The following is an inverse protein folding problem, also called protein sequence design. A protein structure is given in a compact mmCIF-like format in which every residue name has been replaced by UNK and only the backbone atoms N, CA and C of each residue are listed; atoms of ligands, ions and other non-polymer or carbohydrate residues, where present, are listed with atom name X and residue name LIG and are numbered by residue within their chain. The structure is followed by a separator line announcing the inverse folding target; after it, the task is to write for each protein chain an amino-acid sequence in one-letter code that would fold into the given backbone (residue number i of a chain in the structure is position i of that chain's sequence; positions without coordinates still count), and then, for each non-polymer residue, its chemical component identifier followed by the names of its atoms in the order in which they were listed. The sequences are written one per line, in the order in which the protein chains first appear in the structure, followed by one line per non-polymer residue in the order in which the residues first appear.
data_IF_501859846321
#
_entry.id   IF_501859846321
#
_cell.length_a   1.000
_cell.length_b   1.000
_cell.length_c   1.000
_cell.angle_alpha   90.00
_cell.angle_beta   90.00
_cell.angle_gamma   90.00
#
_symmetry.space_group_name_H-M   'P 1'
#
loop_
_entity.id
_entity.type
_entity.pdbx_description
1 polymer ?
#
# COMPACT_ATOMS: atom_id res chain seq x y z
N UNK A 1 9.02 -18.67 19.77
CA UNK A 1 8.81 -17.09 19.76
C UNK A 1 7.71 -16.45 18.15
N UNK A 2 7.40 -17.83 17.43
CA UNK A 2 6.11 -17.50 16.24
C UNK A 2 4.52 -17.81 16.92
N UNK A 3 4.55 -17.74 17.56
CA UNK A 3 2.92 -17.91 17.73
C UNK A 3 2.63 -16.57 18.14
N UNK A 4 3.71 -15.65 18.48
CA UNK A 4 2.98 -14.40 19.11
C UNK A 4 3.20 -12.93 18.47
N UNK A 5 3.52 -13.42 17.14
CA UNK A 5 3.62 -12.99 16.04
C UNK A 5 2.53 -13.00 15.02
N UNK A 6 2.20 -14.24 15.17
CA UNK A 6 0.97 -14.89 13.81
C UNK A 6 -0.46 -14.30 14.47
N UNK A 7 -0.31 -14.27 15.90
CA UNK A 7 -1.62 -13.43 16.16
C UNK A 7 -2.02 -11.87 15.98
N UNK A 8 -0.21 -11.19 15.84
CA UNK A 8 -0.31 -9.87 15.67
C UNK A 8 -0.65 -9.35 14.31
N UNK A 9 -0.82 -10.04 13.48
CA UNK A 9 -0.55 -10.05 11.69
C UNK A 9 -1.82 -10.16 11.26
N UNK A 10 -2.88 -10.76 11.86
CA UNK A 10 -4.23 -10.98 11.71
C UNK A 10 -5.29 -10.02 11.73
N UNK A 11 -6.01 -9.77 10.64
CA UNK A 11 -7.09 -8.51 10.29
C UNK A 11 -8.29 -8.86 11.73
N UNK A 12 -8.37 -8.45 12.30
CA UNK A 12 -9.77 -8.43 13.53
C UNK A 12 -11.23 -8.67 12.30
N UNK A 13 -11.56 -7.91 11.57
CA UNK A 13 -12.21 -8.18 10.75
C UNK A 13 -12.62 -9.41 9.94
N UNK A 14 -11.52 -10.21 9.74
CA UNK A 14 -11.99 -11.21 8.59
C UNK A 14 -11.10 -12.23 9.55
N UNK A 15 -10.11 -12.39 10.66
CA UNK A 15 -9.85 -13.37 11.32
C UNK A 15 -8.43 -14.04 10.61
N UNK A 16 -7.84 -13.46 9.22
CA UNK A 16 -7.31 -13.77 8.32
C UNK A 16 -5.97 -12.98 8.83
N UNK A 17 -4.53 -13.60 8.19
CA UNK A 17 -3.02 -12.82 8.04
C UNK A 17 -3.56 -11.65 7.61
N UNK A 18 -3.09 -10.14 7.46
CA UNK A 18 -3.69 -9.21 6.65
C UNK A 18 -3.00 -9.40 4.74
N UNK A 19 -4.17 -9.02 4.01
CA UNK A 19 -4.01 -9.24 2.33
C UNK A 19 -4.05 -7.89 2.10
N UNK A 20 -2.94 -7.23 1.74
CA UNK A 20 -3.14 -5.73 1.49
C UNK A 20 -2.97 -4.89 2.68
N UNK A 21 -2.12 -4.88 3.50
CA UNK A 21 -2.18 -4.03 5.09
C UNK A 21 -2.86 -2.44 4.86
N UNK A 22 -3.42 -2.23 5.07
CA UNK A 22 -3.45 -0.60 5.22
C UNK A 22 -3.26 -0.28 6.85
N UNK A 23 -3.12 0.51 7.26
CA UNK A 23 -3.11 1.26 8.64
C UNK A 23 -3.81 2.84 8.49
N UNK A 24 -4.47 2.56 9.62
CA UNK A 24 -5.48 3.92 9.45
C UNK A 24 -4.38 5.41 10.56
N UNK A 25 -4.92 6.04 10.15
CA UNK A 25 -4.37 7.73 11.05
C UNK A 25 -4.60 7.45 12.69
N UNK A 26 -5.14 6.39 13.31
CA UNK A 26 -5.44 5.81 14.74
C UNK A 26 -4.04 5.15 14.58
N UNK A 27 -3.68 4.10 13.78
CA UNK A 27 -2.29 3.54 14.22
C UNK A 27 -2.59 1.78 14.11
N UNK A 28 -4.36 1.48 13.87
CA UNK A 28 -4.81 0.47 13.52
C UNK A 28 -4.92 -0.28 12.04
N UNK A 29 -4.70 -1.30 11.87
CA UNK A 29 -4.16 -2.16 10.70
C UNK A 29 -5.29 -3.19 10.35
N UNK A 30 -5.66 -3.05 8.76
CA UNK A 30 -6.82 -3.74 8.49
C UNK A 30 -6.35 -4.24 7.08
N UNK A 31 -7.23 -5.46 6.31
CA UNK A 31 -6.78 -5.65 4.77
C UNK A 31 -7.56 -4.40 4.26
N UNK A 32 -7.43 -3.99 3.16
CA UNK A 32 -7.56 -2.97 1.96
C UNK A 32 -8.73 -3.05 2.20
N UNK A 33 -8.97 -4.81 1.36
CA UNK A 33 -10.79 -5.07 1.12
C UNK A 33 -11.88 -4.91 2.54
N UNK A 34 -11.09 -5.16 3.40
CA UNK A 34 -11.96 -5.43 4.66
C UNK A 34 -12.76 -3.89 5.16
N UNK A 35 -11.16 -2.97 5.52
CA UNK A 35 -11.66 -1.48 5.76
C UNK A 35 -12.69 -0.81 4.53
N UNK A 36 -12.84 -1.13 3.22
CA UNK A 36 -13.03 -0.33 2.37
C UNK A 36 -14.64 -0.96 2.43
N UNK A 37 -14.95 -2.26 2.66
CA UNK A 37 -16.40 -2.29 3.24
C UNK A 37 -17.01 -2.11 3.86
N UNK A 38 -15.92 -1.97 5.20
CA UNK A 38 -16.40 -1.76 6.81
C UNK A 38 -16.70 0.28 5.93
N UNK A 39 -16.65 0.86 5.40
CA UNK A 39 -16.52 2.38 5.51
C UNK A 39 -17.41 2.67 4.62
N UNK A 40 -17.77 1.75 3.50
CA UNK A 40 -19.46 1.61 3.28
C UNK A 40 -20.25 2.05 4.05
N UNK A 41 -20.37 1.22 5.57
CA UNK A 41 -21.75 1.34 6.21
C UNK A 41 -21.23 2.52 7.44
N UNK A 42 -19.74 2.71 7.77
CA UNK A 42 -19.43 3.46 9.10
C UNK A 42 -17.87 4.23 8.59
N UNK A 43 -17.95 5.24 8.89
CA UNK A 43 -16.55 5.69 8.67
C UNK A 43 -15.95 5.80 10.23
N UNK A 44 -15.92 4.48 10.74
CA UNK A 44 -15.04 4.81 12.19
C UNK A 44 -14.26 3.85 12.13
N UNK A 45 -12.89 3.76 12.94
CA UNK A 45 -11.88 2.49 13.29
C UNK A 45 -12.76 1.23 13.85
N UNK A 46 -13.04 0.11 13.18
CA UNK A 46 -13.75 -0.94 13.99
C UNK A 46 -12.83 -1.42 15.59
N UNK A 47 -11.98 -0.94 15.61
CA UNK A 47 -11.44 -1.43 17.08
C UNK A 47 -11.56 -0.03 18.18
N UNK A 48 -10.76 1.13 18.19
CA UNK A 48 -11.23 2.38 18.89
C UNK A 48 -12.06 3.13 18.41
N UNK A 49 -13.16 3.25 16.65
CA UNK A 49 -13.88 4.07 16.68
C UNK A 49 -13.63 5.36 16.30
N UNK A 50 -12.23 5.58 16.71
CA UNK A 50 -11.95 7.09 16.03
C UNK A 50 -12.21 7.07 14.33
N UNK A 51 -12.95 8.57 14.17
CA UNK A 51 -12.90 9.02 12.96
C UNK A 51 -11.72 8.43 11.77
N UNK A 52 -12.33 7.62 10.78
CA UNK A 52 -11.30 7.33 10.23
C UNK A 52 -10.86 8.64 8.64
N UNK A 53 -9.58 9.00 9.11
CA UNK A 53 -9.23 10.49 8.11
C UNK A 53 -8.34 10.42 7.20
N UNK A 54 -7.18 8.95 7.11
CA UNK A 54 -6.68 8.62 6.34
C UNK A 54 -6.34 7.02 6.14
N UNK A 55 -5.90 6.44 4.59
CA UNK A 55 -5.32 5.36 4.98
C UNK A 55 -4.21 5.01 4.20
N UNK A 56 -3.24 4.32 4.77
CA UNK A 56 -2.10 4.04 4.12
C UNK A 56 -1.45 2.84 3.95
N UNK A 57 -1.10 2.18 2.82
CA UNK A 57 -0.25 0.74 2.73
C UNK A 57 0.44 0.76 3.23
N UNK A 58 0.76 -0.48 4.25
CA UNK A 58 1.79 -0.83 4.61
C UNK A 58 2.91 -1.65 4.74
N UNK A 59 3.80 -1.35 3.15
CA UNK A 59 4.62 -2.45 2.77
C UNK A 59 5.22 -3.04 3.22
N UNK A 60 5.62 -3.10 4.58
CA UNK A 60 6.73 -3.69 5.64
C UNK A 60 5.71 -4.76 6.32
N UNK A 61 4.35 -4.59 6.33
CA UNK A 61 3.27 -5.56 7.32
C UNK A 61 3.53 -6.63 5.70
N UNK A 62 3.28 -6.39 4.81
CA UNK A 62 2.73 -7.01 3.74
C UNK A 62 4.15 -7.93 3.29
N UNK A 63 5.55 -7.24 3.21
CA UNK A 63 6.63 -8.13 3.11
C UNK A 63 6.88 -8.62 4.12
N UNK A 64 6.57 -8.36 5.26
CA UNK A 64 6.63 -9.30 6.87
C UNK A 64 5.77 -10.77 6.98
N UNK A 65 4.34 -10.32 6.17
CA UNK A 65 3.79 -11.59 6.20
C UNK A 65 3.99 -12.46 4.74
N UNK A 66 4.15 -11.96 4.14
CA UNK A 66 5.06 -12.84 3.17
C UNK A 66 5.84 -13.83 3.39
N UNK A 67 6.95 -13.31 3.97
CA UNK A 67 7.99 -14.15 4.53
C UNK A 67 7.65 -15.17 5.55
N UNK A 68 6.33 -14.81 6.55
CA UNK A 68 5.83 -15.80 7.51
C UNK A 68 5.02 -16.51 6.89
N UNK A 69 4.04 -16.39 5.60
CA UNK A 69 3.25 -17.58 4.77
C UNK A 69 4.48 -18.01 4.09
N UNK A 70 5.20 -18.12 3.34
CA UNK A 70 6.28 -18.63 2.75
C UNK A 70 6.68 -20.05 3.59
N UNK A 71 6.86 -19.92 5.24
CA UNK A 71 6.65 -20.98 5.87
C UNK A 71 6.05 -21.93 6.74
N UNK A 72 4.17 -21.35 6.02
CA UNK A 72 3.38 -22.12 6.02
C UNK A 72 2.79 -23.44 5.55
N UNK A 73 2.22 -24.39 5.61
CA UNK A 73 2.11 -25.68 4.88
C UNK A 73 1.54 -25.05 3.87
N UNK A 74 1.02 -26.28 2.80
CA UNK A 74 0.61 -25.77 1.28
C UNK A 74 -0.58 -25.38 1.80
N UNK A 75 -1.42 -26.52 2.71
CA UNK A 75 -2.93 -26.22 2.61
C UNK A 75 -3.65 -24.30 3.19
N UNK A 76 -2.60 -24.29 3.83
CA UNK A 76 -2.79 -22.48 4.45
C UNK A 76 -2.36 -21.38 3.36
N UNK A 77 -1.10 -22.27 2.70
CA UNK A 77 -0.95 -20.94 1.54
C UNK A 77 -2.02 -21.06 0.31
N UNK A 78 -2.24 -22.19 0.44
CA UNK A 78 -3.65 -22.40 -0.73
C UNK A 78 -4.69 -21.64 -0.71
N UNK A 79 -5.50 -21.78 0.67
CA UNK A 79 -6.62 -21.08 1.54
C UNK A 79 -5.63 -19.09 1.19
N UNK A 80 -4.51 -18.88 2.02
CA UNK A 80 -4.77 -17.28 1.14
C UNK A 80 -5.15 -16.93 -0.07
N UNK A 81 -4.41 -17.68 -0.62
CA UNK A 81 -4.15 -17.45 -2.56
C UNK A 81 -5.63 -17.71 -3.03
N UNK A 82 -6.36 -18.31 -2.05
CA UNK A 82 -8.39 -18.46 -2.80
C UNK A 82 -8.51 -17.38 -2.06
N UNK A 83 -8.58 -16.73 -1.23
CA UNK A 83 -8.76 -15.15 -0.33
C UNK A 83 -8.60 -14.29 -0.81
N UNK A 84 -7.03 -14.06 -1.66
CA UNK A 84 -6.41 -13.15 -2.54
C UNK A 84 -7.39 -13.11 -3.74
N UNK A 85 -8.03 -14.16 -4.37
CA UNK A 85 -8.54 -14.38 -5.80
C UNK A 85 -9.81 -13.44 -5.83
N UNK A 86 -10.53 -13.96 -4.65
CA UNK A 86 -11.71 -14.04 -4.04
C UNK A 86 -11.61 -12.29 -4.66
N UNK A 87 -11.27 -11.92 -3.02
CA UNK A 87 -11.27 -10.52 -2.90
C UNK A 87 -10.76 -9.66 -4.69
N UNK A 88 -9.66 -9.63 -4.97
CA UNK A 88 -9.76 -9.34 -6.30
C UNK A 88 -10.91 -9.28 -7.38
N UNK A 89 -11.52 -10.20 -7.33
CA UNK A 89 -12.58 -10.36 -8.20
C UNK A 89 -14.14 -9.53 -7.98
N UNK A 90 -14.08 -9.30 -6.70
CA UNK A 90 -15.25 -8.52 -6.07
C UNK A 90 -14.73 -7.01 -5.99
N UNK A 91 -13.52 -7.01 -6.24
CA UNK A 91 -12.73 -5.67 -6.62
C UNK A 91 -12.81 -4.74 -7.80
N UNK A 92 -12.88 -5.90 -8.64
CA UNK A 92 -12.90 -5.56 -9.96
C UNK A 92 -14.18 -5.48 -10.49
N UNK A 93 -15.40 -5.97 -9.76
CA UNK A 93 -16.77 -5.64 -10.82
C UNK A 93 -17.16 -4.61 -9.97
N UNK A 94 -16.20 -3.70 -8.85
CA UNK A 94 -16.72 -2.22 -8.83
C UNK A 94 -16.18 -1.12 -9.76
N UNK A 95 -14.76 -1.72 -10.26
CA UNK A 95 -14.55 -0.55 -11.26
C UNK A 95 -15.29 -0.84 -12.92
N UNK A 96 -16.22 -0.71 -12.77
CA UNK A 96 -17.05 -1.08 -14.04
C UNK A 96 -16.06 -0.34 -15.74
N UNK A 97 -15.44 -0.20 -16.80
CA UNK A 97 -14.80 0.16 -17.71
C UNK A 97 -15.59 1.31 -17.59
N UNK A 98 -14.76 2.61 -17.71
CA UNK A 98 -15.67 3.96 -18.08
C UNK A 98 -15.83 3.69 -19.72
N UNK A 99 -16.89 3.41 -20.19
CA UNK A 99 -17.01 3.63 -21.55
C UNK A 99 -17.14 4.84 -21.82
N UNK A 100 -16.17 6.00 -22.10
CA UNK A 100 -16.48 7.28 -22.23
C UNK A 100 -16.19 6.74 -23.68
N UNK A 101 -16.83 6.88 -24.86
CA UNK A 101 -16.89 7.16 -26.07
C UNK A 101 -18.01 8.71 -25.86
N UNK A 102 -16.83 9.35 -25.40
CA UNK A 102 -17.24 10.99 -25.66
C UNK A 102 -16.13 11.69 -26.67
N UNK A 103 -16.38 11.85 -27.29
CA UNK A 103 -15.19 12.65 -28.67
C UNK A 103 -15.12 13.75 -28.46
N UNK A 104 -14.80 14.86 -27.19
CA UNK A 104 -14.11 15.88 -27.40
C UNK A 104 -13.14 16.10 -26.26
N UNK A 105 -12.05 16.98 -26.74
CA UNK A 105 -10.91 17.93 -25.89
C UNK A 105 -9.87 16.71 -24.55
N UNK A 106 -8.94 16.43 -25.74
CA UNK A 106 -7.63 16.91 -25.02
C UNK A 106 -6.79 17.66 -26.02
N UNK A 107 -7.11 18.56 -25.90
CA UNK A 107 -5.68 19.68 -26.48
C UNK A 107 -5.09 19.74 -24.98
N UNK A 108 -3.58 19.71 -25.20
CA UNK A 108 -2.48 19.70 -23.99
C UNK A 108 -1.86 18.22 -24.13
N UNK A 109 -0.94 17.47 -24.77
CA UNK A 109 0.38 16.93 -24.57
C UNK A 109 1.04 17.85 -25.74
N UNK A 110 2.23 18.46 -24.84
CA UNK A 110 2.96 18.88 -25.69
C UNK A 110 3.98 18.57 -26.89
N UNK A 111 4.18 19.91 -27.56
CA UNK A 111 5.47 19.52 -27.76
C UNK A 111 6.01 21.37 -27.65
N UNK A 112 7.54 21.44 -28.09
CA UNK A 112 8.32 21.28 -28.40
C UNK A 112 9.82 21.98 -27.40
N UNK A 113 10.76 21.20 -28.33
CA UNK A 113 12.22 21.08 -27.69
C UNK A 113 13.15 22.74 -28.43
N UNK A 114 13.17 23.12 -27.48
CA UNK A 114 14.30 24.17 -27.90
C UNK A 114 15.21 24.81 -26.68
N UNK A 115 16.44 24.25 -26.46
CA UNK A 115 17.99 24.39 -26.26
C UNK A 115 17.53 25.67 -25.07
N UNK A 116 18.08 24.97 -23.92
CA UNK A 116 19.50 25.67 -23.37
C UNK A 116 20.47 24.99 -22.52
N UNK A 117 21.75 25.14 -22.71
CA UNK A 117 22.60 24.49 -22.50
C UNK A 117 23.24 25.30 -21.03
N UNK A 118 23.62 24.25 -19.48
CA UNK A 118 24.41 25.24 -18.84
C UNK A 118 25.30 23.89 -18.93
N UNK A 119 26.07 24.05 -18.96
CA UNK A 119 27.57 23.08 -18.41
C UNK A 119 28.04 23.96 -17.12
N UNK A 120 28.10 23.17 -16.13
CA UNK A 120 29.12 23.32 -14.93
C UNK A 120 29.87 22.13 -14.14
N UNK A 121 31.17 22.23 -14.99
CA UNK A 121 31.94 21.45 -14.47
C UNK A 121 32.43 21.00 -13.48
N UNK A 122 32.88 19.50 -13.50
CA UNK A 122 33.44 18.73 -12.00
C UNK A 122 35.01 19.79 -11.40
N UNK A 123 35.72 19.34 -10.49
CA UNK A 123 36.87 19.81 -10.13
C UNK A 123 36.31 19.76 -8.35
N UNK A 124 37.23 19.34 -8.08
CA UNK A 124 38.11 18.70 -7.56
C UNK A 124 38.53 18.15 -6.19
N UNK A 125 39.15 17.23 -5.82
CA UNK A 125 39.72 17.21 -4.47
C UNK A 125 40.55 18.23 -4.37
N UNK A 126 40.29 19.00 -2.48
CA UNK A 126 41.78 19.50 -1.71
C UNK A 126 41.85 18.93 -0.23
N UNK A 127 41.83 18.64 0.42
CA UNK A 127 41.68 18.26 1.86
C UNK A 127 43.03 19.81 2.47
N UNK A 128 43.25 20.16 3.63
CA UNK A 128 43.45 20.50 5.11
C UNK A 128 42.82 21.19 6.06
N UNK A 129 42.96 20.86 6.43
CA UNK A 129 42.98 21.28 8.03
C UNK A 129 42.62 22.59 8.78
N UNK A 130 41.66 22.77 9.37
CA UNK A 130 41.42 24.06 10.32
C UNK A 130 41.72 23.53 12.17
N UNK A 131 42.54 23.44 12.49
CA UNK A 131 43.12 23.23 14.17
C UNK A 131 42.54 24.62 14.66
N UNK A 132 42.34 24.84 15.97
CA UNK A 132 42.04 25.76 17.56
C UNK A 132 40.42 25.74 16.95
N UNK A 133 39.89 25.66 18.20
CA UNK A 133 40.39 25.35 19.81
C UNK A 133 39.29 24.23 20.80
#
# INVERSE_FOLDING_TARGET
MNEVLENELQCTICSEHFIEAVTLNCAHSFCSYCINEWTKRKVECPICRQEIKSKTRSLVLDNCIDRMVEKLDVEMKEHRLSLIRERKEKQHVLVKPATDNDSSVISSIYPILSMSRCDCEEDSYHNESYHMI
#
